data_IF_989400566719
#
_entry.id   IF_989400566719
#
_cell.length_a   1.000
_cell.length_b   1.000
_cell.length_c   1.000
_cell.angle_alpha   90.00
_cell.angle_beta   90.00
_cell.angle_gamma   90.00
#
_symmetry.space_group_name_H-M   'P 1'
#
loop_
_entity.id
_entity.type
_entity.pdbx_description
1 polymer ?
#
# COMPACT_ATOMS: atom_id res chain seq x y z
N UNK A 1 -13.93 3.28 7.86
CA UNK A 1 -12.14 4.38 7.57
C UNK A 1 -11.66 2.83 8.77
N UNK A 2 -10.44 2.01 7.75
CA UNK A 2 -9.47 1.58 8.29
C UNK A 2 -8.66 2.23 9.04
N UNK A 3 -8.78 1.58 10.46
CA UNK A 3 -7.88 2.52 11.77
C UNK A 3 -6.45 2.01 11.72
N UNK A 4 -5.20 2.28 11.74
CA UNK A 4 -4.09 1.98 11.22
C UNK A 4 -3.37 1.92 12.82
N UNK A 5 -2.64 1.14 13.11
CA UNK A 5 -1.91 0.91 14.69
C UNK A 5 -0.84 0.86 15.09
N UNK A 6 0.05 1.61 15.44
CA UNK A 6 1.37 2.10 16.00
C UNK A 6 2.17 0.63 15.68
N UNK A 7 3.24 0.51 15.46
CA UNK A 7 3.86 -0.96 15.36
C UNK A 7 4.85 -0.37 16.61
N UNK A 8 4.64 0.35 17.48
CA UNK A 8 5.50 0.13 18.66
C UNK A 8 4.82 0.23 19.77
N UNK A 9 3.37 0.29 19.86
CA UNK A 9 2.41 0.61 21.19
C UNK A 9 1.08 0.03 21.10
N UNK A 10 0.55 0.07 19.68
CA UNK A 10 -0.41 -0.62 19.46
C UNK A 10 -1.72 0.47 19.14
N UNK A 11 -1.43 1.93 19.72
CA UNK A 11 -1.97 2.59 19.86
C UNK A 11 -2.71 3.17 18.85
N UNK A 12 -3.54 4.13 18.41
CA UNK A 12 -4.15 4.38 16.76
C UNK A 12 -3.64 5.63 16.16
N UNK A 13 -2.82 5.84 14.72
CA UNK A 13 -2.49 6.77 14.37
C UNK A 13 -3.57 7.13 13.99
N UNK A 14 -2.99 8.58 13.80
CA UNK A 14 -3.83 9.48 13.00
C UNK A 14 -2.78 10.64 12.08
N UNK A 15 -3.05 10.68 11.40
CA UNK A 15 -2.68 11.47 9.92
C UNK A 15 -2.38 12.81 10.55
N UNK A 16 -1.52 13.57 10.70
CA UNK A 16 -1.44 15.17 10.80
C UNK A 16 -0.47 15.70 9.40
N UNK A 17 -0.60 16.17 8.51
CA UNK A 17 -0.01 16.37 7.53
C UNK A 17 0.65 15.53 6.71
N UNK A 18 1.83 15.97 7.23
CA UNK A 18 3.10 14.79 6.68
C UNK A 18 3.99 13.81 7.41
N UNK A 19 2.95 13.82 8.68
CA UNK A 19 2.73 12.78 9.49
C UNK A 19 2.10 12.17 9.99
N UNK A 20 2.26 10.82 10.66
CA UNK A 20 1.63 10.08 11.18
C UNK A 20 2.00 9.87 12.46
N UNK A 21 0.81 9.90 13.77
CA UNK A 21 1.34 9.82 15.72
C UNK A 21 0.12 9.41 16.02
N UNK A 22 0.45 8.49 17.10
CA UNK A 22 -0.04 8.16 18.13
C UNK A 22 -0.32 8.79 19.18
N UNK A 23 -1.24 8.96 19.77
CA UNK A 23 -1.26 9.13 21.48
C UNK A 23 0.11 8.94 22.46
N UNK A 24 0.56 8.15 22.61
CA UNK A 24 1.98 7.99 22.97
C UNK A 24 2.91 8.73 22.23
N UNK A 25 3.05 9.58 21.59
CA UNK A 25 3.58 10.20 20.84
C UNK A 25 4.83 9.69 19.59
N UNK A 26 4.34 8.13 19.19
CA UNK A 26 5.64 7.91 18.11
C UNK A 26 4.90 8.67 16.93
N UNK A 27 5.71 9.07 16.00
CA UNK A 27 5.58 9.34 14.97
C UNK A 27 6.76 8.76 13.28
N UNK A 28 5.69 8.70 12.83
CA UNK A 28 6.12 8.09 11.56
C UNK A 28 5.84 9.58 9.83
N UNK A 29 7.15 9.47 9.91
CA UNK A 29 6.90 10.70 8.28
C UNK A 29 6.52 10.20 7.08
N UNK A 30 5.88 10.77 7.05
CA UNK A 30 5.20 10.69 4.82
C UNK A 30 6.61 10.73 4.39
N UNK A 31 7.17 9.82 3.46
CA UNK A 31 8.34 10.15 2.53
C UNK A 31 7.86 11.13 1.67
N UNK A 32 8.81 11.80 1.09
CA UNK A 32 8.67 12.50 -0.19
C UNK A 32 7.76 11.82 -1.75
N UNK A 33 7.96 10.63 -1.44
CA UNK A 33 7.24 9.92 -2.37
C UNK A 33 5.81 9.33 -2.08
N UNK A 34 5.15 9.98 -0.77
CA UNK A 34 4.22 9.73 -0.87
C UNK A 34 3.60 8.06 0.57
N UNK A 35 4.75 7.59 0.97
CA UNK A 35 4.12 6.37 1.20
C UNK A 35 5.16 6.38 3.64
N UNK A 36 4.51 5.56 3.96
CA UNK A 36 4.87 5.76 5.23
C UNK A 36 5.76 4.41 5.66
N UNK A 37 6.67 4.42 6.24
CA UNK A 37 7.84 3.13 6.94
C UNK A 37 7.27 3.22 8.01
N UNK A 38 6.50 1.94 8.39
CA UNK A 38 6.31 1.65 9.60
C UNK A 38 7.29 0.49 10.22
N UNK A 39 8.29 -0.22 9.18
CA UNK A 39 9.12 -1.26 9.75
C UNK A 39 10.16 -0.26 10.93
N UNK A 40 9.87 -1.21 12.02
CA UNK A 40 10.64 -0.85 13.27
C UNK A 40 12.11 -0.53 13.26
N UNK A 41 12.55 -0.20 13.58
CA UNK A 41 14.62 0.12 13.28
C UNK A 41 15.46 -0.65 13.47
N UNK A 42 14.85 -1.98 14.27
CA UNK A 42 15.82 -3.75 14.14
C UNK A 42 15.34 -4.34 13.27
N UNK A 43 14.42 -3.62 12.37
CA UNK A 43 14.87 -4.10 10.67
C UNK A 43 15.20 -3.47 9.98
N UNK A 44 15.98 -2.63 10.24
CA UNK A 44 16.97 -2.37 9.36
C UNK A 44 18.27 -2.69 9.08
N UNK A 45 18.52 -3.79 9.37
CA UNK A 45 19.66 -4.65 9.10
C UNK A 45 19.61 -5.61 8.10
N UNK A 46 18.33 -6.16 8.38
CA UNK A 46 17.69 -6.91 7.19
C UNK A 46 17.08 -6.67 6.55
N UNK A 47 17.44 -7.47 4.77
CA UNK A 47 16.60 -7.21 4.06
C UNK A 47 15.30 -8.02 3.80
N UNK A 48 14.14 -6.68 4.13
CA UNK A 48 12.87 -7.55 4.19
C UNK A 48 12.23 -7.05 2.70
N UNK A 49 11.89 -8.08 2.38
CA UNK A 49 11.01 -8.40 0.94
C UNK A 49 11.74 -7.89 -0.64
N UNK A 50 11.54 -7.75 -1.30
CA UNK A 50 11.80 -7.96 -2.84
C UNK A 50 13.48 -5.97 -2.50
N UNK A 51 14.04 -6.05 -3.35
CA UNK A 51 15.03 -5.08 -3.49
C UNK A 51 14.72 -4.33 -4.97
N UNK A 52 15.62 -3.24 -4.74
CA UNK A 52 15.50 -2.20 -6.03
C UNK A 52 15.21 -3.22 -7.02
N UNK A 53 16.19 -4.02 -7.62
CA UNK A 53 16.32 -4.84 -8.72
C UNK A 53 15.52 -6.22 -8.96
N UNK A 54 15.12 -6.68 -7.55
CA UNK A 54 13.51 -7.50 -8.40
C UNK A 54 12.52 -6.28 -8.59
N UNK A 55 12.38 -5.36 -7.49
CA UNK A 55 11.16 -4.83 -7.98
C UNK A 55 11.01 -4.14 -9.28
N UNK A 56 12.02 -3.69 -9.80
CA UNK A 56 12.48 -3.27 -11.11
C UNK A 56 12.49 -4.33 -12.26
N UNK A 57 12.65 -5.10 -11.93
CA UNK A 57 12.79 -6.58 -12.47
C UNK A 57 10.92 -7.29 -12.65
N UNK A 58 10.49 -6.89 -11.59
CA UNK A 58 8.92 -7.03 -11.54
C UNK A 58 7.88 -6.33 -12.32
N UNK A 59 8.19 -4.65 -12.04
CA UNK A 59 7.51 -4.11 -13.07
C UNK A 59 7.99 -4.02 -14.80
N UNK A 60 8.79 -4.56 -14.80
CA UNK A 60 9.40 -4.66 -16.38
C UNK A 60 8.76 -5.86 -16.62
N UNK A 61 8.38 -6.95 -16.09
CA UNK A 61 7.74 -7.58 -16.47
C UNK A 61 6.21 -7.51 -16.83
N UNK A 62 6.05 -6.98 -15.28
CA UNK A 62 3.92 -6.34 -15.42
C UNK A 62 3.91 -5.59 -16.30
N UNK A 63 4.65 -4.25 -16.79
CA UNK A 63 4.28 -3.71 -17.89
C UNK A 63 4.13 -4.16 -19.30
N UNK A 64 4.45 -5.60 -19.78
CA UNK A 64 4.82 -6.18 -21.22
C UNK A 64 3.21 -7.03 -21.29
N UNK A 65 2.27 -7.11 -20.05
CA UNK A 65 0.97 -7.24 -20.25
C UNK A 65 0.79 -8.58 -20.47
N UNK A 66 1.65 -9.59 -19.60
CA UNK A 66 1.73 -10.81 -19.54
C UNK A 66 0.48 -11.02 -18.76
N UNK A 67 -0.02 -10.76 -17.53
CA UNK A 67 -0.29 -10.49 -16.49
C UNK A 67 -1.70 -9.86 -16.68
N UNK A 68 -2.24 -8.91 -17.67
CA UNK A 68 -3.18 -7.92 -17.98
C UNK A 68 -4.94 -8.98 -17.78
N UNK A 69 -4.35 -9.86 -18.05
CA UNK A 69 -6.18 -10.40 -17.78
C UNK A 69 -6.17 -11.11 -16.48
N UNK A 70 -5.42 -11.81 -15.66
CA UNK A 70 -5.27 -11.51 -14.31
C UNK A 70 -5.71 -10.54 -13.31
N UNK A 71 -5.02 -8.91 -14.01
CA UNK A 71 -5.14 -7.83 -13.26
C UNK A 71 -6.17 -7.12 -13.18
N UNK A 72 -7.00 -7.63 -14.37
CA UNK A 72 -8.17 -7.16 -14.98
C UNK A 72 -9.47 -8.23 -13.94
N UNK A 73 -9.30 -9.42 -13.86
CA UNK A 73 -9.69 -10.63 -13.01
C UNK A 73 -10.13 -10.27 -11.58
N UNK A 74 -8.93 -10.10 -11.04
CA UNK A 74 -8.82 -9.50 -9.73
C UNK A 74 -9.73 -8.06 -9.52
N UNK A 75 -9.46 -7.22 -10.14
CA UNK A 75 -10.41 -6.05 -10.24
C UNK A 75 -11.85 -5.33 -10.73
N UNK A 76 -12.09 -6.67 -11.24
CA UNK A 76 -13.16 -6.69 -12.00
C UNK A 76 -13.89 -7.57 -10.71
N UNK A 77 -13.22 -8.74 -10.32
CA UNK A 77 -14.19 -9.42 -9.01
C UNK A 77 -13.93 -8.49 -7.96
N UNK A 78 -12.83 -7.80 -7.42
CA UNK A 78 -13.39 -6.44 -6.23
C UNK A 78 -14.47 -6.12 -6.61
N UNK A 79 -14.49 -4.98 -7.41
CA UNK A 79 -15.61 -3.77 -8.13
C UNK A 79 -16.79 -5.00 -8.05
N UNK A 80 -17.50 -6.07 -8.09
CA UNK A 80 -18.17 -6.94 -8.07
C UNK A 80 -18.83 -7.08 -6.74
N UNK A 81 -17.65 -7.64 -5.77
CA UNK A 81 -17.81 -7.77 -4.43
C UNK A 81 -18.26 -6.66 -3.83
N UNK A 82 -17.65 -5.27 -3.86
CA UNK A 82 -17.71 -4.00 -2.68
C UNK A 82 -18.49 -3.05 -3.39
N UNK A 83 -18.93 -2.63 -2.71
CA UNK A 83 -19.39 -0.90 -3.29
C UNK A 83 -18.51 0.47 -4.01
N UNK A 84 -18.75 0.99 -4.51
CA UNK A 84 -18.25 2.50 -5.42
C UNK A 84 -16.94 3.07 -4.08
N UNK A 85 -17.98 3.20 -3.10
CA UNK A 85 -17.55 4.25 -2.12
C UNK A 85 -16.15 3.06 -1.03
N UNK A 86 -16.01 1.96 -1.41
CA UNK A 86 -15.35 0.66 -0.67
C UNK A 86 -13.79 1.03 0.08
N UNK A 87 -13.73 0.86 1.27
CA UNK A 87 -12.14 0.63 1.76
C UNK A 87 -11.78 -0.71 1.73
N UNK A 88 -10.39 -0.47 1.09
CA UNK A 88 -9.73 -1.78 0.63
C UNK A 88 -8.34 -1.68 1.00
N UNK A 89 -7.85 -3.20 1.46
CA UNK A 89 -6.96 -3.57 2.23
C UNK A 89 -6.08 -4.30 1.19
N UNK A 90 -5.45 -3.89 -0.01
CA UNK A 90 -4.16 -4.46 -0.28
C UNK A 90 -2.62 -5.12 0.26
N UNK A 91 -2.57 -6.36 1.10
CA UNK A 91 -1.50 -7.05 1.78
C UNK A 91 -0.83 -7.60 0.72
N UNK A 92 0.94 -7.22 0.72
CA UNK A 92 1.69 -7.52 -0.31
C UNK A 92 1.29 -6.68 -1.71
N UNK A 93 0.77 -5.10 -1.76
CA UNK A 93 0.65 -4.57 -2.88
C UNK A 93 1.78 -4.56 -3.76
N UNK A 94 3.10 -4.63 -3.31
CA UNK A 94 4.27 -5.09 -3.90
C UNK A 94 4.43 -3.73 -4.80
N UNK A 95 4.49 -3.49 -5.83
CA UNK A 95 4.90 -2.41 -7.22
C UNK A 95 3.49 -1.43 -7.05
N UNK A 96 2.49 -1.59 -6.76
CA UNK A 96 1.21 -1.56 -6.67
C UNK A 96 0.38 -1.37 -7.77
N UNK A 97 0.53 -2.25 -9.03
CA UNK A 97 -0.11 -2.57 -10.13
C UNK A 97 -1.17 -3.26 -9.76
N UNK A 98 -1.57 -3.63 -9.26
CA UNK A 98 -2.87 -4.68 -8.56
C UNK A 98 -3.88 -3.46 -8.10
N UNK A 99 -3.27 -2.85 -6.90
CA UNK A 99 -4.29 -1.97 -6.05
C UNK A 99 -4.42 -0.65 -7.12
N UNK A 100 -3.84 -0.57 -7.86
CA UNK A 100 -4.06 0.67 -8.90
C UNK A 100 -4.98 0.17 -9.79
N UNK A 101 -5.32 -0.98 -10.50
CA UNK A 101 -6.23 -1.74 -11.21
C UNK A 101 -7.21 -1.73 -10.34
N UNK A 102 -7.77 -1.90 -9.77
CA UNK A 102 -8.78 -2.02 -8.17
C UNK A 102 -9.14 -0.69 -8.07
N UNK A 103 -8.13 0.36 -7.61
CA UNK A 103 -8.71 1.60 -7.96
C UNK A 103 -9.88 2.04 -8.75
N UNK A 104 -8.66 2.12 -10.17
CA UNK A 104 -9.75 2.30 -10.98
C UNK A 104 -10.81 1.96 -11.37
N UNK A 105 -10.90 0.47 -11.62
CA UNK A 105 -12.07 -0.32 -11.76
C UNK A 105 -13.51 0.17 -10.72
N UNK A 106 -12.70 0.36 -9.35
CA UNK A 106 -13.74 1.48 -8.55
C UNK A 106 -14.37 2.41 -8.70
N UNK A 107 -13.15 3.52 -8.72
CA UNK A 107 -13.63 4.69 -9.40
C UNK A 107 -14.41 4.93 -10.72
N UNK A 108 -14.48 3.79 -11.72
CA UNK A 108 -15.44 3.87 -12.37
C UNK A 108 -16.63 3.90 -12.46
N UNK A 109 -17.25 3.10 -11.11
CA UNK A 109 -18.18 2.69 -10.55
C UNK A 109 -19.08 4.38 -10.06
N UNK A 110 -18.20 5.34 -10.56
CA UNK A 110 -18.63 6.90 -9.42
C UNK A 110 -18.29 7.04 -8.41
N UNK A 111 -17.56 6.04 -7.48
CA UNK A 111 -17.55 6.17 -6.26
C UNK A 111 -16.08 7.12 -5.94
N UNK A 112 -15.78 7.08 -4.77
CA UNK A 112 -14.54 7.49 -3.83
C UNK A 112 -13.73 6.67 -3.04
N UNK A 113 -12.96 5.25 -3.97
CA UNK A 113 -12.75 4.17 -3.10
C UNK A 113 -11.49 5.12 -2.51
N UNK A 114 -11.39 4.38 -1.57
CA UNK A 114 -10.16 3.92 0.10
C UNK A 114 -9.45 3.01 -0.34
N UNK A 115 -8.07 3.08 -0.96
CA UNK A 115 -7.37 1.74 -0.82
C UNK A 115 -6.02 2.33 0.07
N UNK A 116 -5.58 0.97 0.80
CA UNK A 116 -4.60 1.17 1.77
C UNK A 116 -3.47 0.24 0.33
N UNK A 117 -2.40 0.24 0.29
CA UNK A 117 -1.21 -0.67 0.01
C UNK A 117 -0.44 -0.95 1.06
N UNK A 118 -0.08 -2.12 1.88
CA UNK A 118 0.75 -2.17 2.81
C UNK A 118 2.02 -3.90 2.15
N UNK A 119 2.77 -3.54 1.82
CA UNK A 119 3.96 -4.40 1.72
C UNK A 119 5.76 -4.20 3.18
N UNK A 120 6.17 -5.37 2.51
CA UNK A 120 7.23 -5.00 3.43
C UNK A 120 8.24 -4.61 2.80
N UNK A 121 8.49 -4.76 1.64
CA UNK A 121 9.04 -4.06 1.11
C UNK A 121 8.77 -2.56 0.41
N UNK A 122 10.15 -1.94 1.33
CA UNK A 122 9.99 -0.16 1.52
C UNK A 122 10.15 0.48 -0.31
N UNK A 123 10.71 -0.26 -0.74
CA UNK A 123 10.84 -0.29 -2.45
C UNK A 123 9.83 -0.13 -3.32
N UNK A 124 9.40 -1.21 -3.34
CA UNK A 124 8.02 -1.47 -3.83
C UNK A 124 6.96 -0.89 -3.19
N UNK A 125 6.80 -0.81 -2.20
CA UNK A 125 5.82 0.23 -1.54
C UNK A 125 6.26 1.69 -2.05
N UNK A 126 7.68 2.15 -2.14
CA UNK A 126 7.68 3.67 -2.93
C UNK A 126 7.65 3.61 -4.42
N UNK A 127 7.71 2.71 -4.70
CA UNK A 127 7.17 3.20 -6.18
C UNK A 127 5.78 2.70 -6.58
N UNK A 128 4.74 2.14 -5.78
CA UNK A 128 3.31 2.00 -5.46
C UNK A 128 3.39 3.76 -5.10
N UNK A 129 3.74 3.94 -4.25
CA UNK A 129 3.31 5.79 -3.99
C UNK A 129 3.30 6.48 -4.94
N UNK A 130 4.81 6.13 -6.00
CA UNK A 130 5.10 7.00 -6.77
C UNK A 130 3.87 7.49 -7.93
N UNK A 131 3.41 6.01 -8.43
CA UNK A 131 2.40 5.68 -9.69
C UNK A 131 0.75 6.60 -9.24
N UNK A 132 0.75 6.97 -7.68
CA UNK A 132 -0.37 7.97 -7.64
C UNK A 132 -1.45 7.31 -7.45
N UNK A 133 -1.63 5.86 -6.96
CA UNK A 133 -2.85 4.79 -7.35
C UNK A 133 -3.93 5.52 -6.30
N UNK A 134 -3.82 6.52 -5.90
CA UNK A 134 -5.30 6.98 -5.53
C UNK A 134 -5.41 6.46 -3.90
N UNK A 135 -4.02 5.64 -3.34
CA UNK A 135 -3.96 5.00 -2.38
C UNK A 135 -3.19 5.61 -1.45
N UNK A 136 -3.35 5.53 -0.46
CA UNK A 136 -2.19 4.95 1.22
C UNK A 136 -1.59 4.16 0.86
N UNK A 137 0.11 4.15 0.62
CA UNK A 137 0.97 3.39 1.35
C UNK A 137 1.63 2.58 2.44
N UNK A 138 2.09 1.99 2.59
CA UNK A 138 2.73 1.91 4.14
C UNK A 138 4.00 0.57 3.93
N UNK A 139 5.12 0.77 4.27
CA UNK A 139 6.13 -0.58 4.62
C UNK A 139 6.11 -0.75 5.69
N UNK A 140 4.97 -1.89 5.81
CA UNK A 140 5.08 -2.66 7.20
C UNK A 140 4.96 -4.20 7.09
N UNK A 141 5.65 -4.91 8.20
CA UNK A 141 5.28 -6.22 8.20
C UNK A 141 3.89 -6.71 8.33
N UNK A 142 3.45 -7.79 7.64
CA UNK A 142 2.20 -8.27 7.83
C UNK A 142 1.71 -8.45 9.38
N UNK A 143 2.35 -9.00 10.01
CA UNK A 143 1.73 -9.05 11.72
C UNK A 143 1.50 -8.13 11.94
N UNK A 144 1.62 -6.81 11.33
CA UNK A 144 1.28 -5.22 12.35
C UNK A 144 0.40 -4.85 11.91
N UNK A 145 -0.67 -5.56 10.78
CA UNK A 145 -1.73 -5.34 10.18
C UNK A 145 -3.15 -6.42 10.82
N UNK A 146 -2.81 -6.80 11.73
CA UNK A 146 -3.77 -7.37 12.67
C UNK A 146 -4.42 -6.55 13.93
#
# INVERSE_FOLDING_TARGET
MLDLLCPVCGGRLAREKTVWRCESRHSFDVARSGYVNLLPPSASGKRHGDDKRMVAARTAFLSRGYYDHLIGAVAGSCAQLTGPDACVLDAGCGEGTYTRAIYDALAAKGGCPQLLGADISAEAVRRAARQGAGGVFFAVAAASLT
#
